data_IF_331672695903
#
_entry.id   IF_331672695903
#
_cell.length_a   1.000
_cell.length_b   1.000
_cell.length_c   1.000
_cell.angle_alpha   90.00
_cell.angle_beta   90.00
_cell.angle_gamma   90.00
#
_symmetry.space_group_name_H-M   'P 1'
#
loop_
_entity.id
_entity.type
_entity.pdbx_description
1 polymer ?
#
# COMPACT_ATOMS: atom_id res chain seq x y z
N UNK A 1 -74.53 -8.63 23.87
CA UNK A 1 -74.47 -8.07 22.59
C UNK A 1 -73.39 -8.36 22.19
N UNK A 2 -73.23 -9.47 21.13
CA UNK A 2 -72.15 -9.74 20.56
C UNK A 2 -70.79 -10.60 20.56
N UNK A 3 -70.89 -11.55 20.88
CA UNK A 3 -69.63 -12.85 20.61
C UNK A 3 -69.54 -13.28 18.89
N UNK A 4 -68.29 -12.74 18.49
CA UNK A 4 -67.45 -13.30 17.42
C UNK A 4 -65.87 -13.66 17.72
N UNK A 5 -65.42 -13.86 18.38
CA UNK A 5 -65.11 -15.38 17.40
C UNK A 5 -64.55 -15.13 16.04
N UNK A 6 -63.24 -14.49 15.39
CA UNK A 6 -61.93 -14.68 14.77
C UNK A 6 -61.08 -15.98 15.22
N UNK A 7 -61.13 -17.13 14.98
CA UNK A 7 -60.17 -18.42 15.07
C UNK A 7 -59.38 -18.07 13.92
N UNK A 8 -58.34 -18.84 14.35
CA UNK A 8 -57.05 -19.35 14.05
C UNK A 8 -56.10 -18.48 12.26
N UNK A 9 -55.40 -17.72 12.91
CA UNK A 9 -54.04 -17.75 11.74
C UNK A 9 -52.82 -18.37 12.82
N UNK A 10 -52.63 -19.51 13.26
CA UNK A 10 -51.54 -19.70 14.09
C UNK A 10 -51.06 -21.42 12.89
N UNK A 11 -51.11 -20.95 11.94
CA UNK A 11 -51.67 -22.24 10.60
C UNK A 11 -51.10 -22.40 9.47
N UNK A 12 -49.92 -21.74 9.22
CA UNK A 12 -48.79 -21.68 8.19
C UNK A 12 -47.34 -21.35 8.23
N UNK A 13 -46.94 -21.87 9.57
CA UNK A 13 -45.63 -22.21 9.05
C UNK A 13 -45.26 -23.66 9.70
N UNK A 14 -46.34 -24.48 9.44
CA UNK A 14 -45.55 -25.84 8.87
C UNK A 14 -45.20 -26.21 7.27
N UNK A 15 -44.05 -25.36 7.02
CA UNK A 15 -43.02 -25.91 6.21
C UNK A 15 -42.52 -27.16 6.51
N UNK A 16 -43.05 -28.20 6.02
CA UNK A 16 -42.61 -29.52 5.93
C UNK A 16 -40.85 -29.32 5.43
N UNK A 17 -40.07 -29.25 6.99
CA UNK A 17 -38.98 -30.08 6.86
C UNK A 17 -38.94 -31.45 6.71
N UNK A 18 -39.20 -31.78 5.37
CA UNK A 18 -39.03 -32.97 4.94
C UNK A 18 -37.79 -33.19 5.50
N UNK A 19 -37.05 -34.49 6.07
CA UNK A 19 -36.07 -34.76 6.30
C UNK A 19 -35.85 -35.22 5.17
N UNK A 20 -34.73 -34.37 4.79
CA UNK A 20 -33.75 -34.95 3.39
C UNK A 20 -33.23 -36.15 3.72
N UNK A 21 -34.12 -37.39 3.41
CA UNK A 21 -33.48 -38.74 3.73
C UNK A 21 -32.52 -39.19 2.36
N UNK A 22 -30.90 -38.70 2.56
CA UNK A 22 -30.31 -39.13 2.16
C UNK A 22 -30.09 -40.68 1.94
N UNK A 23 -30.29 -41.72 0.81
CA UNK A 23 -29.95 -42.30 0.60
C UNK A 23 -28.40 -42.85 0.61
N UNK A 24 -28.12 -44.74 1.14
CA UNK A 24 -26.79 -44.63 1.01
C UNK A 24 -26.06 -44.40 -0.56
N UNK A 25 -26.73 -44.69 -1.63
CA UNK A 25 -26.70 -44.53 -2.99
C UNK A 25 -26.33 -42.81 -3.34
N UNK A 26 -26.84 -41.75 -2.49
CA UNK A 26 -26.83 -40.40 -2.68
C UNK A 26 -25.62 -40.00 -1.56
N UNK A 27 -25.42 -40.96 -0.67
CA UNK A 27 -23.99 -40.30 0.11
C UNK A 27 -22.43 -41.42 -0.72
N UNK A 28 -23.11 -42.32 -1.30
CA UNK A 28 -21.71 -43.20 -2.42
C UNK A 28 -21.26 -42.54 -3.73
N UNK A 29 -22.75 -41.62 -4.29
CA UNK A 29 -22.51 -40.52 -5.51
C UNK A 29 -21.48 -39.26 -4.99
N UNK A 30 -22.14 -38.76 -3.82
CA UNK A 30 -21.20 -37.66 -3.17
C UNK A 30 -19.82 -37.77 -2.82
N UNK A 31 -19.23 -39.57 -2.15
CA UNK A 31 -18.19 -39.77 -2.18
C UNK A 31 -17.25 -39.83 -3.12
N UNK A 32 -17.99 -40.89 -4.64
CA UNK A 32 -17.24 -40.66 -5.93
C UNK A 32 -17.12 -39.13 -6.22
N UNK A 33 -17.80 -38.21 -6.04
CA UNK A 33 -17.45 -36.68 -6.60
C UNK A 33 -16.44 -36.59 -5.80
N UNK A 34 -16.03 -36.65 -5.09
CA UNK A 34 -15.00 -35.64 -4.11
C UNK A 34 -13.57 -36.65 -4.85
N UNK A 35 -13.72 -38.03 -5.08
CA UNK A 35 -12.56 -38.76 -5.47
C UNK A 35 -12.00 -38.18 -6.93
N UNK A 36 -12.59 -37.65 -7.56
CA UNK A 36 -12.39 -37.10 -8.98
C UNK A 36 -11.85 -35.45 -8.80
N UNK A 37 -12.59 -35.27 -7.67
CA UNK A 37 -11.95 -33.49 -7.47
C UNK A 37 -10.93 -33.37 -6.37
N UNK A 38 -10.59 -34.64 -5.75
CA UNK A 38 -9.57 -34.33 -4.72
C UNK A 38 -7.80 -34.36 -5.56
N UNK A 39 -7.03 -33.38 -5.46
CA UNK A 39 -6.21 -33.68 -5.99
C UNK A 39 -5.23 -33.12 -4.22
N UNK A 40 -4.33 -34.18 -3.82
CA UNK A 40 -3.40 -33.31 -3.32
C UNK A 40 -2.63 -32.47 -3.00
N UNK A 41 -2.18 -32.33 -4.18
CA UNK A 41 -0.63 -31.72 -4.96
C UNK A 41 -1.15 -30.56 -5.42
N UNK A 42 -2.10 -30.25 -6.04
CA UNK A 42 -2.39 -28.96 -5.96
C UNK A 42 -3.01 -28.04 -4.92
N UNK A 43 -2.76 -28.38 -3.88
CA UNK A 43 -2.16 -27.74 -2.58
C UNK A 43 -1.02 -27.31 -2.41
N UNK A 44 -0.15 -28.00 -2.65
CA UNK A 44 1.48 -27.78 -2.80
C UNK A 44 1.82 -26.89 -3.47
N UNK A 45 1.00 -26.92 -4.36
CA UNK A 45 1.50 -25.81 -5.74
C UNK A 45 1.08 -24.42 -5.60
N UNK A 46 -0.57 -24.66 -4.81
CA UNK A 46 -0.58 -23.07 -4.87
C UNK A 46 -0.17 -22.21 -3.80
N UNK A 47 0.69 -23.13 -2.19
CA UNK A 47 1.31 -22.47 -1.30
C UNK A 47 2.39 -22.35 -1.95
N UNK A 48 3.40 -22.98 -3.05
CA UNK A 48 5.17 -22.53 -3.80
C UNK A 48 4.66 -20.88 -4.76
N UNK A 49 3.46 -21.13 -5.18
CA UNK A 49 3.36 -19.68 -6.12
C UNK A 49 2.64 -18.87 -5.23
N UNK A 50 2.32 -19.24 -3.58
CA UNK A 50 1.79 -17.69 -3.26
C UNK A 50 2.96 -17.42 -2.21
N UNK A 51 4.24 -18.28 -2.01
CA UNK A 51 5.31 -17.63 -1.26
C UNK A 51 6.40 -16.82 -2.11
N UNK A 52 6.40 -17.32 -3.46
CA UNK A 52 7.11 -16.82 -4.43
C UNK A 52 6.92 -15.65 -4.90
N UNK A 53 4.93 -15.05 -4.96
CA UNK A 53 4.47 -14.29 -5.14
C UNK A 53 4.57 -12.98 -3.85
N UNK A 54 4.66 -13.86 -2.67
CA UNK A 54 5.22 -12.76 -1.71
C UNK A 54 6.35 -12.42 -1.62
N UNK A 55 7.55 -13.51 -2.03
CA UNK A 55 8.72 -13.23 -2.12
C UNK A 55 9.09 -11.26 -3.00
N UNK A 56 8.73 -11.87 -4.35
CA UNK A 56 8.85 -10.81 -5.35
C UNK A 56 8.08 -9.90 -4.79
N UNK A 57 6.73 -9.85 -4.32
CA UNK A 57 6.30 -8.29 -3.56
C UNK A 57 7.24 -8.15 -2.28
N UNK A 58 7.96 -8.75 -1.70
CA UNK A 58 8.64 -8.25 -0.96
C UNK A 58 9.76 -7.07 -1.01
N UNK A 59 10.54 -8.46 -2.18
CA UNK A 59 11.70 -7.29 -2.84
C UNK A 59 11.21 -6.57 -3.71
N UNK A 60 10.11 -6.04 -4.26
CA UNK A 60 9.30 -4.66 -5.30
C UNK A 60 9.29 -3.76 -3.85
N UNK A 61 9.04 -3.82 -2.27
CA UNK A 61 8.84 -3.22 -0.98
C UNK A 61 10.10 -2.95 -1.10
N UNK A 62 10.92 -3.38 -0.68
CA UNK A 62 12.50 -3.28 -0.92
C UNK A 62 13.09 -2.23 -1.56
N UNK A 63 13.05 -2.20 -2.76
CA UNK A 63 13.46 -1.37 -3.98
C UNK A 63 12.94 -0.45 -3.89
N UNK A 64 11.65 -0.19 -3.36
CA UNK A 64 10.98 0.74 -3.32
C UNK A 64 11.71 2.10 -2.18
N UNK A 65 11.83 1.33 -1.01
CA UNK A 65 12.60 1.77 0.45
C UNK A 65 14.12 2.60 -0.23
N UNK A 66 14.69 1.96 -0.98
CA UNK A 66 16.13 2.15 -1.46
C UNK A 66 16.12 3.14 -2.43
N UNK A 67 14.93 3.61 -3.34
CA UNK A 67 14.65 4.30 -3.63
C UNK A 67 14.55 5.99 -3.03
N UNK A 68 14.03 5.73 -2.11
CA UNK A 68 13.52 6.93 -0.76
C UNK A 68 14.76 6.90 -0.15
N UNK A 69 15.47 6.12 0.40
CA UNK A 69 16.82 6.25 0.83
C UNK A 69 17.87 7.24 -0.14
N UNK A 70 18.06 7.07 -0.97
CA UNK A 70 18.54 7.33 -2.43
C UNK A 70 18.33 9.13 -2.64
N UNK A 71 16.50 9.35 -2.35
CA UNK A 71 16.33 10.35 -2.37
C UNK A 71 16.45 11.60 -0.97
N UNK A 72 16.56 10.69 -0.04
CA UNK A 72 17.14 11.39 1.10
C UNK A 72 17.99 11.62 1.20
N UNK A 73 18.92 10.88 0.86
CA UNK A 73 20.38 10.85 0.41
C UNK A 73 20.85 12.13 0.02
N UNK A 74 20.00 12.64 -1.34
CA UNK A 74 20.06 13.38 -2.27
C UNK A 74 19.73 15.09 -1.80
N UNK A 75 18.51 15.14 -1.08
CA UNK A 75 17.75 15.70 -0.33
C UNK A 75 18.24 17.02 0.88
N UNK A 76 18.40 15.39 2.11
CA UNK A 76 18.58 15.90 3.36
C UNK A 76 20.09 15.84 3.86
N UNK A 77 20.30 14.55 3.67
CA UNK A 77 21.89 14.16 4.21
C UNK A 77 22.38 12.85 3.55
N UNK A 78 23.78 12.99 2.92
CA UNK A 78 24.12 12.26 2.42
C UNK A 78 24.73 10.63 3.11
N UNK A 79 25.30 10.60 4.13
CA UNK A 79 25.15 9.54 5.27
C UNK A 79 23.47 9.33 5.36
N UNK A 80 22.59 9.77 5.37
CA UNK A 80 21.26 9.07 5.67
C UNK A 80 21.30 7.60 5.43
N UNK A 81 20.78 5.90 5.79
CA UNK A 81 20.52 5.40 5.48
C UNK A 81 19.52 4.16 6.23
N UNK A 82 18.65 3.76 5.69
CA UNK A 82 17.83 2.98 6.56
C UNK A 82 18.50 1.73 7.21
N UNK A 83 17.87 1.42 8.46
CA UNK A 83 18.44 -0.01 9.21
C UNK A 83 17.98 -0.84 8.07
N UNK A 84 19.54 -1.82 7.60
CA UNK A 84 18.61 -2.90 6.78
C UNK A 84 17.78 -4.16 7.50
N UNK A 85 17.51 -4.23 8.65
CA UNK A 85 16.72 -5.31 9.41
C UNK A 85 15.53 -4.78 9.37
N UNK A 86 15.00 -3.37 9.51
CA UNK A 86 13.91 -2.50 9.67
C UNK A 86 13.41 -2.11 7.93
N UNK A 87 14.27 -2.42 7.24
CA UNK A 87 13.52 -1.74 5.96
C UNK A 87 13.18 -3.47 5.07
N UNK A 88 13.97 -4.29 6.19
CA UNK A 88 13.56 -5.65 5.37
C UNK A 88 12.06 -5.96 6.28
N UNK A 89 11.66 -6.03 7.47
CA UNK A 89 10.89 -6.05 8.42
C UNK A 89 9.95 -5.30 7.56
N UNK A 90 9.69 -4.19 7.32
CA UNK A 90 8.55 -3.32 6.34
C UNK A 90 8.09 -3.87 5.28
N UNK A 91 8.81 -4.76 3.95
CA UNK A 91 9.10 -5.07 3.25
C UNK A 91 8.37 -6.10 3.48
N UNK A 92 8.70 -7.36 4.46
CA UNK A 92 7.57 -8.67 4.82
C UNK A 92 6.35 -8.23 5.57
N UNK A 93 6.35 -7.01 6.42
CA UNK A 93 4.85 -7.04 6.15
C UNK A 93 3.98 -6.44 5.37
N UNK A 94 4.39 -5.47 4.64
CA UNK A 94 3.49 -5.22 3.00
C UNK A 94 3.44 -6.24 2.30
N UNK A 95 4.55 -6.88 2.02
CA UNK A 95 4.79 -8.12 0.86
C UNK A 95 2.79 -8.93 0.98
N UNK A 96 2.57 -9.25 2.33
CA UNK A 96 0.74 -9.24 1.77
C UNK A 96 -0.15 -8.47 1.76
N UNK A 97 0.11 -7.28 2.01
CA UNK A 97 -1.05 -6.91 1.52
C UNK A 97 -0.82 -6.50 0.04
N UNK A 98 0.59 -6.37 -0.96
CA UNK A 98 0.67 -6.04 -2.26
C UNK A 98 -0.05 -7.48 -3.02
N UNK A 99 0.63 -8.85 -2.51
CA UNK A 99 -0.19 -9.88 -3.30
C UNK A 99 -1.61 -10.17 -3.22
N UNK A 100 -2.38 -9.47 -1.75
CA UNK A 100 -3.79 -9.07 -1.42
C UNK A 100 -4.66 -8.41 -2.63
N UNK A 101 -3.97 -7.55 -2.67
CA UNK A 101 -4.46 -6.14 -3.26
C UNK A 101 -4.17 -6.20 -4.90
N UNK A 102 -3.13 -6.29 -5.58
CA UNK A 102 -2.15 -6.50 -6.72
C UNK A 102 -1.57 -4.96 -6.67
N UNK A 103 -1.22 -4.62 -5.64
CA UNK A 103 -0.48 -3.29 -6.01
C UNK A 103 -1.86 -1.90 -5.85
N UNK A 104 -3.30 -2.74 -6.07
CA UNK A 104 -4.57 -1.35 -5.80
C UNK A 104 -4.66 -1.03 -4.22
N UNK A 105 -5.16 -0.10 -4.74
CA UNK A 105 -5.28 0.50 -2.82
C UNK A 105 -6.58 -0.43 -1.80
N UNK A 106 -6.89 -0.74 -0.94
CA UNK A 106 -8.09 -0.95 -1.01
C UNK A 106 -9.53 -0.41 -0.67
N UNK A 107 -10.35 -0.66 -0.95
CA UNK A 107 -11.58 -0.01 -1.17
C UNK A 107 -11.91 0.80 -0.49
N UNK A 108 -11.84 0.65 1.15
CA UNK A 108 -11.67 1.86 2.14
C UNK A 108 -10.94 3.10 1.75
N UNK A 109 -9.83 3.27 1.03
CA UNK A 109 -8.61 3.52 1.33
C UNK A 109 -8.75 4.27 -0.55
N UNK A 110 -8.92 3.59 -1.56
CA UNK A 110 -9.75 4.05 -3.20
C UNK A 110 -10.16 5.36 -3.08
N UNK A 111 -11.50 5.84 -2.45
CA UNK A 111 -12.13 6.93 -1.93
C UNK A 111 -11.97 7.88 -1.48
N UNK A 112 -10.30 8.06 -1.07
CA UNK A 112 -9.07 9.06 -0.13
C UNK A 112 -8.27 9.15 -1.10
N UNK A 113 -8.04 7.85 -1.81
CA UNK A 113 -6.90 8.63 -2.95
C UNK A 113 -6.56 9.79 -3.93
N UNK A 114 -7.78 10.79 -4.37
CA UNK A 114 -7.89 12.08 -4.95
C UNK A 114 -7.53 13.07 -3.84
N UNK A 115 -7.75 12.74 -2.71
CA UNK A 115 -7.43 13.99 -1.12
C UNK A 115 -5.76 13.57 -1.24
N UNK A 116 -5.57 12.44 -1.04
CA UNK A 116 -4.42 11.82 -0.78
C UNK A 116 -3.11 12.24 -2.07
N UNK A 117 -3.85 12.47 -3.20
CA UNK A 117 -3.15 12.80 -4.41
C UNK A 117 -2.81 14.26 -4.09
N UNK A 118 -3.67 15.25 -3.75
CA UNK A 118 -4.02 16.49 -3.75
C UNK A 118 -3.12 16.55 -2.44
N UNK A 119 -2.94 16.55 -1.40
CA UNK A 119 -1.90 16.48 -0.23
C UNK A 119 -0.85 16.56 -0.85
N UNK A 120 -0.31 15.27 -1.06
CA UNK A 120 0.83 14.94 -1.89
C UNK A 120 1.21 16.22 -2.83
N UNK A 121 0.61 16.69 -3.63
CA UNK A 121 0.63 17.37 -4.64
C UNK A 121 1.09 18.72 -4.43
N UNK A 122 0.11 19.41 -3.31
CA UNK A 122 0.63 20.44 -2.59
C UNK A 122 1.61 20.22 -1.72
N UNK A 123 2.16 19.03 -0.96
CA UNK A 123 3.18 19.11 -0.11
C UNK A 123 4.03 18.71 -1.42
N UNK A 124 4.21 18.48 -2.02
CA UNK A 124 5.60 18.50 -3.25
C UNK A 124 5.92 19.67 -3.78
N UNK A 125 4.44 20.19 -3.82
CA UNK A 125 4.75 22.01 -4.36
C UNK A 125 5.54 22.76 -3.33
N UNK A 126 4.90 22.59 -2.37
CA UNK A 126 5.36 23.78 -0.74
C UNK A 126 7.17 23.04 -0.98
N UNK A 127 7.40 21.96 -0.70
CA UNK A 127 8.93 21.67 -0.61
C UNK A 127 9.77 21.80 -1.86
N UNK A 128 9.48 21.74 -3.18
CA UNK A 128 10.33 22.53 -4.40
C UNK A 128 10.36 23.54 -3.78
N UNK A 129 9.23 24.89 -3.92
CA UNK A 129 8.98 25.85 -3.56
C UNK A 129 10.21 26.40 -2.47
N UNK A 130 10.67 25.79 -1.57
CA UNK A 130 11.28 25.85 0.01
C UNK A 130 12.75 25.58 -0.52
N UNK A 131 13.14 24.86 -1.57
CA UNK A 131 14.26 24.29 -1.84
C UNK A 131 14.73 25.51 -2.71
N UNK A 132 13.58 25.95 -3.82
CA UNK A 132 14.70 26.86 -4.26
C UNK A 132 14.40 28.50 -3.71
N UNK A 133 13.82 28.76 -3.00
CA UNK A 133 14.41 29.79 -2.14
C UNK A 133 15.49 29.78 -1.79
N UNK A 134 15.81 28.92 -1.31
CA UNK A 134 17.37 28.53 -0.10
C UNK A 134 18.17 28.55 -1.30
N UNK A 135 18.12 27.71 -2.81
CA UNK A 135 18.97 28.28 -3.77
C UNK A 135 19.10 29.88 -3.99
N UNK A 136 18.00 29.82 -4.57
CA UNK A 136 18.36 31.48 -4.63
C UNK A 136 18.83 32.78 -3.55
N UNK A 137 18.84 32.28 -2.62
CA UNK A 137 19.44 32.99 -1.14
C UNK A 137 20.84 32.50 -1.10
N UNK A 138 21.06 31.88 -1.73
CA UNK A 138 22.53 30.87 -1.62
C UNK A 138 23.64 31.71 -2.72
N UNK A 139 22.59 31.57 -4.15
CA UNK A 139 23.51 32.61 -5.07
C UNK A 139 23.13 33.89 -4.93
N UNK A 140 22.33 34.80 -4.01
CA UNK A 140 22.47 36.05 -3.83
C UNK A 140 23.40 36.39 -3.13
N UNK A 141 24.19 35.42 -2.06
CA UNK A 141 25.18 35.74 -0.82
C UNK A 141 26.29 35.53 -1.73
N UNK A 142 26.34 34.81 -2.65
CA UNK A 142 27.41 34.25 -3.59
C UNK A 142 27.30 35.62 -4.40
N UNK A 143 26.88 36.26 -4.81
CA UNK A 143 26.85 37.47 -5.30
C UNK A 143 27.20 38.51 -5.09
N UNK A 144 26.80 38.71 -3.46
CA UNK A 144 26.99 39.76 -2.77
C UNK A 144 28.76 39.35 -2.68
N UNK A 145 28.87 38.34 -2.40
CA UNK A 145 30.34 38.33 -1.97
C UNK A 145 31.79 38.53 -3.05
N UNK A 146 30.56 38.26 -4.23
CA UNK A 146 32.13 38.51 -5.42
C UNK A 146 31.67 39.74 -5.86
N UNK A 147 31.24 40.55 -5.35
CA UNK A 147 30.56 41.82 -5.57
C UNK A 147 31.41 42.97 -4.47
N UNK A 148 31.49 42.42 -3.33
CA UNK A 148 32.32 42.65 -2.37
C UNK A 148 34.07 42.47 -2.36
N UNK A 149 34.00 41.70 -2.93
CA UNK A 149 35.67 40.82 -3.52
C UNK A 149 36.04 41.99 -4.45
N UNK A 150 35.59 42.41 -5.89
CA UNK A 150 35.74 43.44 -6.65
C UNK A 150 36.07 44.47 -6.37
N UNK A 151 34.80 44.93 -5.66
CA UNK A 151 35.07 46.41 -4.90
C UNK A 151 36.02 46.98 -3.86
N UNK A 152 36.87 45.70 -3.73
CA UNK A 152 37.84 45.54 -2.68
C UNK A 152 39.57 45.68 -3.43
N UNK A 153 39.22 45.02 -4.12
CA UNK A 153 40.30 45.23 -5.83
C UNK A 153 40.70 46.39 -6.29
N UNK A 154 39.31 46.78 -6.04
CA UNK A 154 39.62 47.83 -6.55
C UNK A 154 40.14 48.97 -6.02
N UNK A 155 39.80 48.98 -4.80
CA UNK A 155 40.40 50.09 -3.75
C UNK A 155 41.29 49.73 -3.69
N UNK A 156 42.13 48.47 -3.75
CA UNK A 156 43.82 48.61 -3.52
C UNK A 156 44.65 48.71 -4.63
N UNK A 157 44.03 48.86 -5.63
CA UNK A 157 44.52 49.44 -7.00
C UNK A 157 44.80 51.05 -7.00
N UNK A 158 43.64 51.70 -6.36
CA UNK A 158 43.49 53.21 -6.62
C UNK A 158 44.02 54.04 -5.50
N UNK A 159 44.56 52.94 -4.58
CA UNK A 159 45.48 53.40 -3.08
C UNK A 159 47.25 53.15 -3.17
N UNK A 160 47.67 52.56 -4.29
CA UNK A 160 49.05 52.47 -4.86
C UNK A 160 49.52 53.18 -6.13
#
# INVERSE_FOLDING_TARGET
>A
MDTENLAANDDELNTNQGMESHNEQDEKDFINSLDDDFDPTAADTQVQQQELEQQAAGAMVYVGLMTIEQTMKTMVHPRFEFDPKQAESVAEKIAPLIVKYGGNPPPWLAKYMDEIMAVAAIGMLSLSSYMQVRTLKAEDVELAKKAKKAANDDQQQEAA
#
